data_IF_848418243705
#
_entry.id   IF_848418243705
#
_cell.length_a   1.000
_cell.length_b   1.000
_cell.length_c   1.000
_cell.angle_alpha   90.00
_cell.angle_beta   90.00
_cell.angle_gamma   90.00
#
_symmetry.space_group_name_H-M   'P 1'
#
loop_
_entity.id
_entity.type
_entity.pdbx_description
1 polymer ?
#
# COMPACT_ATOMS: atom_id res chain seq x y z
N UNK A 1 8.59 9.57 -19.97
CA UNK A 1 7.13 9.29 -19.94
C UNK A 1 6.18 8.53 -18.66
N UNK A 2 6.50 7.67 -19.00
CA UNK A 2 6.10 6.65 -17.56
C UNK A 2 6.72 7.66 -16.21
N UNK A 3 8.00 7.79 -15.73
CA UNK A 3 8.30 8.10 -14.39
C UNK A 3 7.33 9.54 -14.40
N UNK A 4 7.19 10.51 -15.14
CA UNK A 4 6.09 11.77 -15.29
C UNK A 4 4.98 11.95 -15.23
N UNK A 5 4.55 10.56 -15.52
CA UNK A 5 2.78 10.30 -15.36
C UNK A 5 2.97 9.79 -14.07
N UNK A 6 3.60 8.79 -13.56
CA UNK A 6 3.59 8.16 -11.96
C UNK A 6 3.43 9.02 -11.08
N UNK A 7 4.98 10.24 -11.14
CA UNK A 7 5.16 11.21 -10.26
C UNK A 7 3.76 12.26 -10.12
N UNK A 8 3.05 12.22 -11.48
CA UNK A 8 1.99 12.99 -11.38
C UNK A 8 0.85 12.62 -10.54
N UNK A 9 0.67 10.97 -11.11
CA UNK A 9 -0.43 10.33 -10.03
C UNK A 9 -0.10 10.39 -8.60
N UNK A 10 0.68 9.84 -8.01
CA UNK A 10 0.71 10.27 -6.65
C UNK A 10 1.01 11.69 -6.37
N UNK A 11 1.25 12.84 -6.96
CA UNK A 11 1.59 13.68 -6.58
C UNK A 11 -0.51 15.03 -6.61
N UNK A 12 -1.01 14.00 -7.39
CA UNK A 12 -2.30 14.95 -7.60
C UNK A 12 -3.11 14.18 -6.76
N UNK A 13 -2.59 12.77 -6.17
CA UNK A 13 -3.94 12.15 -5.36
C UNK A 13 -3.12 12.29 -4.37
N UNK A 14 -2.24 12.75 -3.42
CA UNK A 14 -1.39 13.06 -1.93
C UNK A 14 -2.06 14.77 -1.73
N UNK A 15 -1.44 15.55 -2.79
CA UNK A 15 -1.77 17.02 -2.32
C UNK A 15 -3.26 17.35 -2.38
N UNK A 16 -4.23 16.68 -3.11
CA UNK A 16 -5.47 16.80 -3.38
C UNK A 16 -6.00 16.16 -1.87
N UNK A 17 -5.22 15.10 -1.19
CA UNK A 17 -6.20 14.75 0.53
C UNK A 17 -5.59 15.26 1.09
N UNK A 18 -4.69 16.75 0.87
CA UNK A 18 -3.97 17.11 2.30
C UNK A 18 -3.49 16.29 3.00
N UNK A 19 -2.72 15.52 2.79
CA UNK A 19 -2.05 14.36 3.03
C UNK A 19 -0.26 15.00 2.87
N UNK A 20 0.52 15.53 3.53
CA UNK A 20 2.10 15.73 3.32
C UNK A 20 2.88 14.10 2.68
N UNK A 21 3.13 14.52 1.43
CA UNK A 21 4.38 13.36 0.67
C UNK A 21 5.71 13.89 1.05
N UNK A 22 6.19 13.17 2.29
CA UNK A 22 7.61 13.36 3.03
C UNK A 22 8.88 12.52 2.66
N UNK A 23 8.61 11.57 1.56
CA UNK A 23 9.92 11.07 2.16
C UNK A 23 9.40 9.99 0.46
N UNK A 24 10.64 9.25 -0.21
CA UNK A 24 10.87 8.25 -0.76
C UNK A 24 11.74 8.84 -1.98
N UNK A 25 12.09 7.69 -2.67
CA UNK A 25 13.09 6.87 -3.73
C UNK A 25 13.07 6.99 -5.32
N UNK A 26 13.41 7.36 -5.77
CA UNK A 26 13.45 6.85 -7.44
C UNK A 26 14.78 5.77 -7.86
N UNK A 27 14.67 4.65 -8.41
CA UNK A 27 15.80 3.87 -8.49
C UNK A 27 15.57 3.56 -10.13
N UNK A 28 16.71 3.79 -10.76
CA UNK A 28 16.52 3.23 -12.15
C UNK A 28 17.06 1.66 -12.26
N UNK A 29 16.37 0.91 -13.11
CA UNK A 29 16.97 -0.42 -13.20
C UNK A 29 16.25 -1.30 -14.65
N UNK A 30 17.33 -1.71 -15.17
CA UNK A 30 16.19 -2.05 -16.69
C UNK A 30 15.49 -3.40 -16.58
N UNK A 31 15.50 -4.11 -15.47
CA UNK A 31 14.77 -5.15 -14.86
C UNK A 31 13.40 -5.26 -14.76
N UNK A 32 12.99 -3.92 -14.67
CA UNK A 32 11.50 -3.02 -14.70
C UNK A 32 11.17 -2.06 -15.51
N UNK A 33 11.38 -2.52 -16.44
CA UNK A 33 11.50 -1.83 -17.59
C UNK A 33 9.86 -2.00 -18.16
N UNK A 34 10.00 -3.11 -18.03
CA UNK A 34 8.36 -4.28 -18.44
C UNK A 34 7.12 -3.86 -17.95
N UNK A 35 7.33 -3.91 -16.54
CA UNK A 35 6.75 -3.60 -15.25
C UNK A 35 7.30 -2.41 -14.14
N UNK A 36 6.99 -1.26 -13.90
CA UNK A 36 7.61 -0.54 -13.11
C UNK A 36 6.92 -0.92 -11.69
N UNK A 37 7.58 -0.93 -10.70
CA UNK A 37 7.24 -1.17 -9.26
C UNK A 37 6.87 0.73 -8.74
N UNK A 38 5.10 0.76 -8.24
CA UNK A 38 5.54 1.92 -7.84
C UNK A 38 4.76 1.72 -6.64
N UNK A 39 5.60 1.90 -5.25
CA UNK A 39 5.24 1.93 -3.72
C UNK A 39 4.86 2.85 -3.17
N UNK A 40 3.90 3.20 -2.88
CA UNK A 40 2.91 4.56 -1.93
C UNK A 40 2.51 3.85 -0.10
N UNK A 41 3.27 4.23 0.62
CA UNK A 41 2.90 4.24 2.19
C UNK A 41 2.19 5.42 2.66
N UNK A 42 1.50 4.97 3.46
CA UNK A 42 0.78 5.60 4.39
C UNK A 42 0.72 5.14 6.03
N UNK A 43 0.51 6.44 6.84
CA UNK A 43 1.32 6.64 8.24
C UNK A 43 0.29 7.17 8.60
N UNK A 44 -0.26 6.30 9.51
CA UNK A 44 -1.29 7.56 10.13
C UNK A 44 -1.44 6.95 11.58
N UNK A 45 -1.63 8.08 12.73
CA UNK A 45 -1.79 7.66 14.42
C UNK A 45 -3.37 7.61 14.93
N UNK A 46 -3.59 6.38 15.89
CA UNK A 46 -4.68 6.42 16.15
C UNK A 46 -4.78 6.49 17.82
N UNK A 47 -6.03 6.51 18.62
CA UNK A 47 -5.75 5.99 19.68
C UNK A 47 -5.77 4.99 20.07
N UNK A 48 -4.90 4.17 21.14
CA UNK A 48 -4.15 3.17 21.20
C UNK A 48 -5.21 1.88 21.76
N UNK A 49 -6.69 2.63 22.61
CA UNK A 49 -7.78 1.87 22.85
C UNK A 49 -8.52 1.55 21.02
N UNK A 50 -8.17 2.11 20.45
CA UNK A 50 -9.15 1.64 19.01
C UNK A 50 -8.49 1.26 17.85
N UNK A 51 -7.29 0.41 18.50
CA UNK A 51 -6.25 -0.06 17.27
C UNK A 51 -7.38 -1.78 17.05
N UNK A 52 -7.54 -2.38 18.19
CA UNK A 52 -8.19 -3.71 17.75
C UNK A 52 -9.65 -3.07 17.72
N UNK A 53 -10.29 -4.29 17.04
CA UNK A 53 -11.92 -3.93 16.91
C UNK A 53 -12.32 -4.71 15.94
N UNK A 54 -13.75 -6.14 16.55
CA UNK A 54 -14.20 -6.91 15.96
C UNK A 54 -15.73 -6.61 15.47
N UNK A 55 -16.23 -7.06 14.32
CA UNK A 55 -17.50 -6.92 14.19
C UNK A 55 -18.18 -7.91 14.78
N UNK A 56 -19.34 -7.65 15.31
CA UNK A 56 -20.08 -8.28 16.42
C UNK A 56 -21.38 -9.05 15.48
N UNK A 57 -22.01 -9.83 15.77
CA UNK A 57 -23.35 -10.54 15.92
C UNK A 57 -24.71 -9.12 15.93
N UNK A 58 -25.39 -8.87 14.45
CA UNK A 58 -25.70 -7.68 14.43
C UNK A 58 -25.47 -6.18 14.00
N UNK A 59 -24.04 -6.31 14.33
CA UNK A 59 -23.60 -4.82 13.99
C UNK A 59 -24.40 -4.92 11.75
N UNK A 60 -24.57 -3.78 11.60
CA UNK A 60 -25.18 -3.39 10.34
C UNK A 60 -23.70 -3.19 9.27
N UNK A 61 -23.58 -3.93 7.99
CA UNK A 61 -22.16 -4.10 7.20
C UNK A 61 -22.49 -2.38 6.39
N UNK A 62 -22.00 -0.96 7.16
CA UNK A 62 -22.17 -0.14 6.20
C UNK A 62 -21.02 -0.06 5.02
N UNK A 63 -21.32 -0.10 4.26
CA UNK A 63 -20.60 0.57 3.00
C UNK A 63 -20.37 2.25 2.42
N UNK A 64 -19.15 3.06 2.91
CA UNK A 64 -19.20 4.02 2.53
C UNK A 64 -18.13 4.60 1.47
N UNK A 65 -18.14 5.46 0.72
CA UNK A 65 -17.48 6.49 -0.66
C UNK A 65 -17.59 6.18 -1.69
N UNK A 66 -16.78 5.49 -2.80
CA UNK A 66 -17.31 5.58 -3.84
C UNK A 66 -18.36 4.89 -4.59
N UNK A 67 -18.77 4.55 -5.62
CA UNK A 67 -19.38 3.79 -6.05
C UNK A 67 -18.65 2.15 -6.75
N UNK A 68 -19.60 1.44 -7.22
CA UNK A 68 -18.78 0.22 -7.67
C UNK A 68 -19.12 -0.04 -9.16
N UNK A 69 -17.75 -0.21 -9.67
CA UNK A 69 -17.97 -0.50 -10.63
C UNK A 69 -17.16 -1.75 -11.43
N UNK A 70 -16.58 -1.98 -12.83
CA UNK A 70 -15.53 -2.98 -13.04
C UNK A 70 -14.23 -2.69 -12.69
N UNK A 71 -14.01 -2.42 -11.43
CA UNK A 71 -12.75 -2.02 -11.19
C UNK A 71 -11.68 -2.92 -10.58
N UNK A 72 -10.50 -3.15 -11.10
CA UNK A 72 -9.97 -4.51 -10.47
C UNK A 72 -10.70 -6.20 -10.74
N UNK A 73 -11.87 -6.00 -11.56
CA UNK A 73 -12.22 -7.57 -11.23
C UNK A 73 -11.70 -8.49 -12.02
N UNK A 74 -10.16 -8.32 -12.68
CA UNK A 74 -9.08 -9.66 -12.91
C UNK A 74 -8.37 -9.51 -11.64
N UNK A 75 -8.77 -8.48 -10.80
CA UNK A 75 -7.49 -8.85 -9.88
C UNK A 75 -6.41 -8.48 -9.84
N UNK A 76 -5.28 -8.99 -8.77
CA UNK A 76 -3.89 -8.94 -8.98
C UNK A 76 -3.44 -9.33 -10.56
N UNK A 77 -3.88 -10.10 -10.89
CA UNK A 77 -3.20 -10.20 -12.51
C UNK A 77 -2.97 -9.17 -13.61
N UNK A 78 -3.10 -8.26 -13.34
CA UNK A 78 -2.53 -6.77 -13.75
C UNK A 78 -1.28 -6.29 -13.44
N UNK A 79 -1.29 -6.48 -11.63
CA UNK A 79 0.01 -6.09 -10.83
C UNK A 79 0.97 -7.46 -11.05
N UNK A 80 0.98 -8.36 -11.47
CA UNK A 80 1.82 -9.43 -11.60
C UNK A 80 2.45 -9.79 -13.23
N UNK A 81 1.72 -9.20 -13.76
CA UNK A 81 1.67 -9.66 -15.18
C UNK A 81 3.01 -8.89 -16.24
N UNK A 82 3.27 -8.96 -16.74
CA UNK A 82 4.17 -8.13 -17.77
C UNK A 82 3.07 -7.70 -18.51
N UNK A 83 3.22 -6.48 -18.45
CA UNK A 83 2.17 -5.73 -19.54
C UNK A 83 2.64 -5.48 -21.14
N UNK A 84 1.40 -6.11 -21.94
CA UNK A 84 1.29 -5.98 -23.83
C UNK A 84 0.66 -5.07 -24.21
N UNK A 85 1.40 -4.60 -25.38
CA UNK A 85 0.17 -3.55 -26.05
C UNK A 85 -1.44 -3.99 -26.45
N UNK A 86 -1.50 -5.34 -26.00
CA UNK A 86 -3.20 -5.69 -26.86
C UNK A 86 -3.45 -5.86 -24.78
N UNK A 87 -3.37 -5.75 -23.62
CA UNK A 87 -3.98 -6.13 -22.55
C UNK A 87 -4.28 -4.48 -22.26
N UNK A 88 -3.76 -3.42 -22.94
CA UNK A 88 -4.70 -1.94 -23.18
C UNK A 88 -6.49 -1.73 -23.55
N UNK A 89 -6.03 -2.66 -24.57
CA UNK A 89 -7.35 -2.45 -25.27
C UNK A 89 -8.07 -3.50 -24.74
N UNK A 90 -7.81 -4.73 -24.23
CA UNK A 90 -8.97 -5.81 -23.62
C UNK A 90 -9.46 -5.70 -22.15
N UNK A 91 -8.75 -4.89 -21.49
CA UNK A 91 -9.05 -4.30 -19.95
C UNK A 91 -9.09 -3.04 -19.69
N UNK A 92 -8.89 -1.86 -20.88
CA UNK A 92 -8.93 -0.83 -20.27
C UNK A 92 -10.09 -0.49 -19.03
N UNK A 93 -11.44 -1.01 -19.22
CA UNK A 93 -12.70 -0.86 -18.49
C UNK A 93 -12.28 -1.69 -17.40
N UNK A 94 -11.08 -2.67 -16.77
CA UNK A 94 -11.08 -2.93 -15.70
C UNK A 94 -10.08 -2.54 -14.83
N UNK A 95 -9.40 -0.76 -15.32
CA UNK A 95 -8.62 -0.16 -14.83
C UNK A 95 -8.86 0.57 -13.40
N UNK A 96 -8.36 0.80 -12.76
CA UNK A 96 -8.56 1.35 -11.07
C UNK A 96 -8.23 3.35 -11.16
N UNK A 97 -9.22 3.26 -11.49
CA UNK A 97 -9.09 4.91 -11.44
C UNK A 97 -9.42 5.82 -9.85
N UNK A 98 -8.70 6.09 -9.29
CA UNK A 98 -9.29 6.73 -7.71
C UNK A 98 -9.10 8.54 -8.09
N UNK A 99 -10.19 8.62 -7.14
CA UNK A 99 -10.55 10.35 -6.90
C UNK A 99 -10.34 10.68 -5.36
N UNK A 100 -8.90 11.27 -5.42
CA UNK A 100 -8.86 11.95 -3.78
C UNK A 100 -9.93 13.00 -3.53
N UNK A 101 -10.67 13.35 -4.24
CA UNK A 101 -11.53 14.35 -3.35
C UNK A 101 -12.72 12.96 -2.50
N UNK A 102 -12.83 12.16 -3.27
CA UNK A 102 -13.99 11.20 -2.74
C UNK A 102 -13.37 10.88 -1.37
N UNK A 103 -11.93 10.13 -1.33
CA UNK A 103 -11.26 9.55 -0.52
C UNK A 103 -11.16 10.59 0.71
N UNK A 104 -10.87 12.26 0.47
CA UNK A 104 -10.84 12.67 1.62
C UNK A 104 -11.97 13.14 2.13
N UNK A 105 -13.10 13.35 2.11
CA UNK A 105 -14.73 13.38 2.34
C UNK A 105 -14.90 12.24 3.13
N UNK A 106 -14.89 10.54 2.79
CA UNK A 106 -14.53 9.59 2.97
C UNK A 106 -13.85 9.76 4.17
N UNK A 107 -12.72 9.77 4.32
CA UNK A 107 -11.92 10.18 5.29
C UNK A 107 -12.25 10.76 6.55
N UNK A 108 -12.42 12.28 6.36
CA UNK A 108 -13.31 12.95 7.14
C UNK A 108 -14.47 12.59 7.81
N UNK A 109 -15.41 12.16 7.47
CA UNK A 109 -16.59 10.94 7.80
C UNK A 109 -15.92 10.33 8.60
N UNK A 110 -15.07 9.06 8.41
CA UNK A 110 -14.87 8.34 9.09
C UNK A 110 -13.84 8.53 10.45
N UNK A 111 -13.37 9.35 10.44
CA UNK A 111 -12.65 10.72 11.76
C UNK A 111 -13.19 11.09 12.40
N UNK A 112 -14.54 11.51 11.78
CA UNK A 112 -16.18 12.34 12.66
C UNK A 112 -16.51 11.20 12.89
N UNK A 113 -16.46 9.92 12.67
CA UNK A 113 -17.84 8.70 13.03
C UNK A 113 -16.62 8.27 14.43
N UNK A 114 -15.76 8.13 14.47
CA UNK A 114 -13.91 7.28 15.61
C UNK A 114 -14.39 8.43 16.47
N UNK A 115 -14.45 9.82 15.96
CA UNK A 115 -14.05 10.85 17.14
C UNK A 115 -15.22 11.57 17.71
N UNK A 116 -16.83 10.70 17.62
CA UNK A 116 -17.75 10.96 18.05
C UNK A 116 -17.91 11.20 19.31
N UNK A 117 -18.74 12.55 20.11
CA UNK A 117 -18.83 12.70 21.39
C UNK A 117 -19.21 11.66 21.95
N UNK A 118 -20.23 10.83 21.56
CA UNK A 118 -20.84 9.59 22.00
C UNK A 118 -19.90 8.42 22.55
N UNK A 119 -18.71 8.64 21.75
CA UNK A 119 -17.54 7.46 21.39
C UNK A 119 -18.04 7.04 19.83
N UNK A 120 -16.33 6.30 19.30
CA UNK A 120 -16.34 5.50 18.13
C UNK A 120 -18.01 5.05 17.73
N UNK A 121 -18.59 5.14 16.80
CA UNK A 121 -19.74 4.74 16.13
C UNK A 121 -19.61 3.38 15.48
N UNK A 122 -18.29 2.74 15.59
CA UNK A 122 -18.74 1.58 14.82
C UNK A 122 -17.67 0.50 15.21
N UNK A 123 -17.86 -0.97 15.38
CA UNK A 123 -16.83 -1.98 16.19
C UNK A 123 -15.91 -1.89 15.39
N UNK A 124 -15.47 -1.94 14.27
CA UNK A 124 -14.92 -2.76 13.22
C UNK A 124 -14.90 -1.58 11.78
N UNK A 125 -13.73 -1.44 11.04
CA UNK A 125 -13.45 -0.73 9.88
C UNK A 125 -12.27 -1.64 8.75
N UNK A 126 -12.98 -2.23 8.02
CA UNK A 126 -11.76 -2.23 6.94
C UNK A 126 -11.93 -1.66 5.29
N UNK A 127 -10.88 -1.81 4.68
CA UNK A 127 -11.22 -0.88 3.21
C UNK A 127 -11.41 -1.93 1.99
N UNK A 128 -11.98 -1.34 0.75
CA UNK A 128 -12.09 -2.75 -0.11
C UNK A 128 -11.39 -2.74 -1.25
N UNK A 129 -10.05 -2.53 -1.06
CA UNK A 129 -9.08 -3.27 -1.74
C UNK A 129 -8.62 -4.34 -2.35
N UNK A 130 -8.03 -5.06 -2.60
CA UNK A 130 -7.75 -6.54 -3.29
C UNK A 130 -9.19 -7.38 -2.98
N UNK A 131 -10.21 -8.06 -3.71
CA UNK A 131 -11.07 -8.74 -3.65
C UNK A 131 -12.48 -7.93 -3.05
N UNK A 132 -12.50 -6.46 -2.95
CA UNK A 132 -13.41 -5.36 -2.93
C UNK A 132 -13.90 -6.07 -1.56
N UNK A 133 -15.59 -6.29 -2.16
CA UNK A 133 -16.66 -6.17 -0.55
C UNK A 133 -16.48 -8.10 -0.26
N UNK A 134 -15.86 -8.39 -0.99
CA UNK A 134 -15.61 -10.01 -0.77
C UNK A 134 -14.18 -10.45 0.30
N UNK A 135 -13.32 -9.48 0.04
CA UNK A 135 -12.34 -9.34 1.72
C UNK A 135 -12.72 -8.40 2.21
N UNK A 136 -13.46 -7.46 2.53
CA UNK A 136 -13.54 -6.23 3.55
C UNK A 136 -15.15 -7.58 4.04
N UNK A 137 -15.90 -8.00 3.60
CA UNK A 137 -16.71 -8.71 4.34
C UNK A 137 -16.45 -9.92 5.19
N UNK A 138 -15.99 -10.85 4.11
CA UNK A 138 -15.20 -11.78 4.50
C UNK A 138 -14.05 -11.99 5.61
N UNK A 139 -13.46 -10.99 5.88
CA UNK A 139 -12.49 -11.11 7.01
C UNK A 139 -13.29 -10.78 8.18
N UNK A 140 -14.11 -9.49 8.03
CA UNK A 140 -14.81 -8.60 9.32
C UNK A 140 -15.81 -9.86 9.68
N UNK A 141 -16.03 -10.97 8.64
CA UNK A 141 -17.05 -11.39 9.20
C UNK A 141 -16.46 -12.94 9.48
N UNK A 142 -15.60 -13.03 9.12
CA UNK A 142 -14.75 -14.30 9.74
C UNK A 142 -14.97 -15.43 10.63
N UNK A 143 -15.08 -14.97 11.74
CA UNK A 143 -15.73 -15.50 13.12
C UNK A 143 -16.89 -15.58 13.50
N UNK A 144 -17.94 -15.41 12.59
CA UNK A 144 -19.48 -14.77 12.77
C UNK A 144 -20.17 -14.82 11.70
N UNK A 145 -20.19 -15.21 10.48
CA UNK A 145 -21.07 -14.90 9.27
C UNK A 145 -21.28 -13.53 9.04
N UNK A 146 -21.98 -13.52 7.90
CA UNK A 146 -22.39 -12.46 7.06
C UNK A 146 -23.88 -12.79 6.08
N UNK A 147 -24.73 -11.66 6.32
CA UNK A 147 -25.49 -11.78 5.11
C UNK A 147 -25.55 -10.37 4.34
N UNK A 148 -25.59 -10.28 3.26
CA UNK A 148 -25.35 -9.40 2.43
C UNK A 148 -26.54 -9.43 1.16
N UNK A 149 -26.61 -7.80 0.76
CA UNK A 149 -27.47 -7.47 -0.20
C UNK A 149 -26.68 -6.93 -0.84
N UNK A 150 -26.10 -7.38 -2.16
CA UNK A 150 -25.71 -6.83 -3.23
C UNK A 150 -25.99 -5.75 -3.63
N UNK A 151 -27.34 -5.89 -3.99
CA UNK A 151 -28.61 -5.03 -4.77
C UNK A 151 -28.77 -3.54 -4.29
N UNK A 152 -27.91 -3.68 -3.15
CA UNK A 152 -28.12 -1.87 -2.11
C UNK A 152 -26.53 -1.05 -2.59
N UNK A 153 -25.55 -1.84 -3.07
CA UNK A 153 -24.37 -1.02 -3.19
C UNK A 153 -24.85 0.04 -4.46
N UNK A 154 -24.21 1.36 -3.89
CA UNK A 154 -24.37 2.58 -5.32
C UNK A 154 -23.65 1.95 -6.29
N UNK A 155 -23.83 1.98 -7.38
CA UNK A 155 -23.20 1.50 -8.89
C UNK A 155 -22.43 2.79 -9.71
N UNK A 156 -21.72 2.84 -10.54
CA UNK A 156 -20.99 3.85 -11.32
C UNK A 156 -22.06 3.90 -12.90
N UNK A 157 -22.73 2.89 -12.70
CA UNK A 157 -23.40 2.31 -14.11
C UNK A 157 -23.99 1.53 -13.70
N UNK A 158 -24.90 1.07 -14.74
CA UNK A 158 -26.42 -0.02 -15.01
C UNK A 158 -25.39 -1.47 -15.27
N UNK A 159 -25.82 -2.77 -15.22
CA UNK A 159 -25.38 -3.76 -15.81
C UNK A 159 -24.39 -4.89 -15.36
N UNK A 160 -24.10 -4.52 -14.16
CA UNK A 160 -23.18 -5.12 -12.94
C UNK A 160 -23.58 -6.29 -12.70
N UNK A 161 -23.20 -8.04 -12.87
CA UNK A 161 -23.60 -8.75 -12.36
C UNK A 161 -23.36 -8.88 -11.05
N UNK A 162 -23.80 -9.39 -9.81
CA UNK A 162 -23.76 -9.45 -8.43
C UNK A 162 -22.15 -9.97 -8.11
N UNK A 163 -21.49 -10.93 -8.68
CA UNK A 163 -20.15 -11.15 -8.68
C UNK A 163 -19.28 -9.78 -9.38
N UNK A 164 -19.34 -8.94 -10.23
CA UNK A 164 -18.82 -7.89 -10.21
C UNK A 164 -19.05 -6.92 -9.25
N UNK A 165 -19.95 -6.87 -8.70
CA UNK A 165 -20.31 -5.81 -7.25
C UNK A 165 -19.68 -6.20 -6.23
N UNK A 166 -19.36 -8.20 -6.25
CA UNK A 166 -18.83 -8.51 -4.95
C UNK A 166 -17.45 -8.24 -4.54
N UNK A 167 -16.94 -8.45 -6.24
CA UNK A 167 -15.27 -8.45 -6.21
C UNK A 167 -15.03 -7.63 -6.69
N UNK A 168 -15.35 -6.59 -7.10
CA UNK A 168 -15.03 -5.18 -7.58
C UNK A 168 -14.05 -4.47 -6.58
N UNK A 169 -13.25 -4.01 -6.59
CA UNK A 169 -12.15 -3.30 -6.56
C UNK A 169 -12.14 -1.84 -6.77
N UNK A 170 -13.15 -1.40 -6.97
CA UNK A 170 -13.78 0.17 -6.84
C UNK A 170 -12.84 1.08 -5.59
N UNK A 171 -12.50 2.07 -5.73
CA UNK A 171 -11.51 2.99 -4.96
C UNK A 171 -12.09 3.29 -4.27
N UNK A 172 -11.68 3.94 -2.87
CA UNK A 172 -11.93 5.42 -2.10
C UNK A 172 -13.69 4.97 -1.47
N UNK A 173 -13.60 3.10 -0.94
CA UNK A 173 -14.15 2.45 -0.72
C UNK A 173 -13.72 1.60 0.73
N UNK A 174 -15.08 2.43 1.88
CA UNK A 174 -14.99 1.85 3.35
C UNK A 174 -15.80 0.70 3.69
N UNK A 175 -15.75 -0.44 4.25
CA UNK A 175 -16.60 -1.00 4.96
C UNK A 175 -16.70 -1.23 6.86
N UNK A 176 -17.66 -0.72 7.38
CA UNK A 176 -17.73 -0.29 8.89
C UNK A 176 -18.07 -1.72 9.28
N UNK A 177 -18.52 -2.20 10.34
CA UNK A 177 -19.25 -2.92 11.08
C UNK A 177 -19.81 -1.92 12.17
N UNK A 178 -20.78 -1.87 12.24
CA UNK A 178 -21.49 -0.36 12.83
C UNK A 178 -22.60 -1.15 13.79
N UNK A 179 -23.22 -1.15 14.64
CA UNK A 179 -24.10 -1.34 15.40
C UNK A 179 -25.75 -0.80 14.80
N UNK A 180 -26.30 -1.43 15.66
CA UNK A 180 -27.96 -1.03 14.99
C UNK A 180 -28.56 0.21 15.22
N UNK A 181 -27.98 0.57 16.67
CA UNK A 181 -28.76 1.90 17.25
C UNK A 181 -27.15 3.16 16.68
N UNK A 182 -26.56 3.16 16.38
CA UNK A 182 -25.48 4.34 15.47
C UNK A 182 -25.50 4.18 14.21
N UNK A 183 -26.37 3.67 13.44
CA UNK A 183 -26.71 3.93 11.68
C UNK A 183 -27.03 5.23 11.31
N UNK A 184 -28.06 5.57 12.24
CA UNK A 184 -28.70 6.91 12.27
C UNK A 184 -27.24 8.42 12.17
N UNK A 185 -26.74 8.04 13.09
CA UNK A 185 -25.68 8.80 13.71
C UNK A 185 -24.51 8.86 12.74
N UNK A 186 -24.00 7.41 11.88
CA UNK A 186 -23.33 7.52 10.69
C UNK A 186 -24.24 7.99 9.57
N UNK A 187 -25.52 7.94 9.31
CA UNK A 187 -26.21 8.12 8.24
C UNK A 187 -25.64 10.18 8.29
N UNK A 188 -25.72 10.48 8.98
CA UNK A 188 -25.90 12.14 9.51
C UNK A 188 -24.66 12.34 9.42
N UNK A 189 -23.46 11.96 9.34
CA UNK A 189 -22.57 12.23 9.46
C UNK A 189 -21.59 12.33 7.87
N UNK A 190 -22.58 11.42 7.02
CA UNK A 190 -22.15 10.88 5.91
C UNK A 190 -22.87 12.24 4.86
N UNK A 191 -23.89 12.36 5.08
CA UNK A 191 -24.79 13.50 4.48
C UNK A 191 -23.56 14.96 4.49
N UNK A 192 -23.56 15.37 6.21
CA UNK A 192 -22.53 16.38 6.32
C UNK A 192 -21.41 16.45 5.55
N UNK A 193 -20.36 15.25 4.94
CA UNK A 193 -19.39 15.00 4.60
C UNK A 193 -19.66 15.33 3.08
N UNK A 194 -21.19 14.94 2.62
CA UNK A 194 -21.13 14.28 1.07
C UNK A 194 -20.94 13.09 0.78
N UNK A 195 -20.83 12.55 1.46
CA UNK A 195 -20.29 10.91 1.36
C UNK A 195 -21.46 10.16 0.97
N UNK A 196 -21.52 9.29 -0.50
CA UNK A 196 -21.93 8.07 -0.46
C UNK A 196 -22.30 7.00 0.46
N UNK A 197 -23.12 6.80 0.90
CA UNK A 197 -23.06 5.01 1.51
C UNK A 197 -24.40 4.15 2.00
N UNK A 198 -24.08 3.32 1.55
CA UNK A 198 -25.47 2.00 2.12
C UNK A 198 -25.33 1.11 3.04
N UNK A 199 -26.64 0.53 3.31
CA UNK A 199 -26.35 -0.48 4.30
C UNK A 199 -26.31 -1.85 3.71
N UNK A 200 -25.57 -2.71 3.18
CA UNK A 200 -25.44 -3.89 2.33
C UNK A 200 -26.00 -5.06 3.21
N UNK A 201 -26.81 -4.98 5.05
CA UNK A 201 -26.47 -6.01 5.60
C UNK A 201 -26.41 -6.28 6.70
N UNK A 202 -25.90 -7.31 7.50
CA UNK A 202 -25.68 -7.67 8.82
C UNK A 202 -24.68 -8.74 8.97
N UNK A 203 -24.47 -8.55 9.65
CA UNK A 203 -22.91 -9.17 10.67
C UNK A 203 -23.49 -10.40 11.50
N UNK A 204 -23.31 -11.66 11.69
CA UNK A 204 -23.49 -13.05 12.01
C UNK A 204 -24.79 -13.72 11.73
N UNK A 205 -24.28 -14.49 10.85
CA UNK A 205 -25.27 -16.01 10.96
C UNK A 205 -25.23 -17.21 11.37
N UNK A 206 -26.86 -17.76 12.04
CA UNK A 206 -26.15 -19.37 12.55
C UNK A 206 -25.26 -19.92 12.61
N UNK A 207 -25.03 -20.27 11.13
CA UNK A 207 -24.36 -21.10 10.96
C UNK A 207 -22.61 -21.16 10.35
N UNK A 208 -22.24 -19.55 10.94
CA UNK A 208 -21.28 -18.69 10.37
C UNK A 208 -20.99 -18.75 8.71
N UNK A 209 -22.05 -18.48 8.40
CA UNK A 209 -22.32 -18.61 6.22
C UNK A 209 -22.05 -17.23 5.82
N UNK A 210 -21.40 -17.28 4.71
CA UNK A 210 -21.47 -16.06 4.18
C UNK A 210 -22.71 -16.47 3.15
N UNK A 211 -23.56 -15.46 3.14
CA UNK A 211 -25.04 -15.42 2.47
C UNK A 211 -25.25 -14.20 1.61
N UNK A 212 -25.46 -14.59 0.66
CA UNK A 212 -25.15 -13.02 -0.92
C UNK A 212 -26.87 -13.11 -1.41
N UNK A 213 -27.10 -11.91 -1.24
CA UNK A 213 -28.64 -11.78 -2.09
C UNK A 213 -28.16 -10.60 -3.26
N UNK A 214 -29.12 -11.15 -4.04
CA UNK A 214 -29.50 -9.95 -5.18
C UNK A 214 -30.83 -9.81 -5.00
N UNK A 215 -31.97 -8.42 -4.85
CA UNK A 215 -32.86 -8.73 -4.20
C UNK A 215 -33.41 -9.54 -3.71
N UNK A 216 -34.73 -10.48 -3.86
CA UNK A 216 -34.98 -11.52 -3.14
C UNK A 216 -34.59 -12.80 -3.57
N UNK A 217 -33.30 -12.47 -4.05
CA UNK A 217 -32.93 -14.27 -4.88
C UNK A 217 -31.41 -14.60 -3.99
N UNK A 218 -31.53 -15.23 -3.60
CA UNK A 218 -29.74 -15.97 -2.93
C UNK A 218 -28.92 -16.38 -4.29
N UNK A 219 -28.24 -15.67 -4.20
CA UNK A 219 -26.70 -15.76 -5.20
C UNK A 219 -25.78 -16.22 -4.90
N UNK A 220 -25.74 -16.27 -3.69
CA UNK A 220 -24.34 -17.31 -3.03
C UNK A 220 -24.44 -17.99 -1.61
N UNK A 221 -23.92 -18.79 -1.58
CA UNK A 221 -23.63 -19.23 0.57
C UNK A 221 -22.59 -19.87 0.61
N UNK A 222 -21.56 -19.78 1.58
CA UNK A 222 -20.52 -20.62 1.83
C UNK A 222 -20.21 -20.33 3.01
N UNK A 223 -19.60 -21.08 3.93
CA UNK A 223 -19.31 -21.33 4.98
C UNK A 223 -17.76 -20.83 5.32
N UNK A 224 -17.95 -20.06 6.56
CA UNK A 224 -16.42 -19.27 6.35
C UNK A 224 -14.98 -19.92 6.57
N UNK A 225 -15.37 -20.70 7.48
CA UNK A 225 -14.40 -22.00 7.53
C UNK A 225 -13.98 -22.41 6.20
N UNK A 226 -14.86 -22.81 4.94
CA UNK A 226 -14.07 -23.28 3.73
C UNK A 226 -13.30 -22.08 2.83
N UNK A 227 -14.51 -20.51 3.38
CA UNK A 227 -13.77 -19.81 2.88
C UNK A 227 -12.18 -19.35 2.90
N UNK A 228 -12.11 -19.37 4.64
CA UNK A 228 -11.06 -19.18 5.44
C UNK A 228 -9.48 -20.36 4.89
N UNK A 229 -10.11 -21.65 5.04
CA UNK A 229 -9.54 -22.74 5.30
C UNK A 229 -9.70 -23.61 4.25
N UNK A 230 -10.65 -23.52 3.42
CA UNK A 230 -10.99 -24.22 2.89
C UNK A 230 -10.01 -24.49 1.29
N UNK A 231 -9.29 -23.82 1.18
CA UNK A 231 -7.70 -23.95 0.08
C UNK A 231 -6.75 -24.74 0.24
N UNK A 232 -6.17 -26.04 0.20
CA UNK A 232 -4.92 -26.71 1.02
C UNK A 232 -3.32 -25.23 0.21
N UNK A 233 -3.02 -25.47 1.53
CA UNK A 233 -1.55 -24.95 1.82
C UNK A 233 -0.75 -25.50 0.91
N UNK A 234 -0.12 -25.24 -0.28
CA UNK A 234 0.67 -26.01 -1.13
C UNK A 234 1.87 -25.60 -0.44
N UNK A 235 2.93 -27.24 -0.19
CA UNK A 235 4.20 -27.30 0.00
C UNK A 235 4.95 -26.91 -1.11
N UNK A 236 5.40 -25.56 -0.93
CA UNK A 236 6.49 -25.27 -2.48
C UNK A 236 8.30 -25.72 -1.78
N UNK A 237 8.49 -25.83 -2.45
CA UNK A 237 10.17 -26.54 -2.79
C UNK A 237 10.93 -25.15 -3.15
N UNK A 238 11.89 -24.51 -1.59
CA UNK A 238 12.79 -23.51 -1.69
C UNK A 238 13.92 -23.52 -2.28
N UNK A 239 14.83 -23.88 -2.88
CA UNK A 239 16.30 -23.85 -3.41
C UNK A 239 16.99 -23.06 -3.15
N UNK A 240 18.05 -22.88 -2.30
CA UNK A 240 18.61 -21.46 -2.50
C UNK A 240 20.04 -22.00 -3.69
N UNK A 241 20.37 -20.96 -4.81
CA UNK A 241 21.39 -21.29 -5.19
C UNK A 241 22.17 -20.01 -6.11
N UNK A 242 23.09 -19.57 -5.04
CA UNK A 242 24.18 -18.78 -5.14
C UNK A 242 25.02 -18.10 -6.53
N UNK A 243 25.31 -19.83 -7.29
CA UNK A 243 25.17 -19.40 -8.42
C UNK A 243 24.50 -18.96 -9.65
N UNK A 244 23.31 -19.11 -9.34
CA UNK A 244 22.65 -18.80 -10.34
C UNK A 244 21.87 -17.87 -9.77
N UNK A 245 21.61 -17.20 -9.11
CA UNK A 245 21.71 -15.58 -8.25
C UNK A 245 22.36 -14.84 -8.52
N UNK A 246 23.84 -14.97 -9.26
CA UNK A 246 24.39 -14.29 -9.20
C UNK A 246 24.29 -14.18 -11.01
N UNK A 247 23.89 -15.21 -12.04
CA UNK A 247 24.08 -14.72 -12.62
C UNK A 247 22.02 -13.88 -13.79
N UNK A 248 21.16 -14.52 -12.91
CA UNK A 248 20.07 -13.96 -12.81
C UNK A 248 20.33 -12.36 -12.30
N UNK A 249 20.79 -11.85 -11.76
CA UNK A 249 20.99 -10.20 -10.51
C UNK A 249 21.86 -9.63 -11.96
N UNK A 250 22.44 -10.15 -12.73
CA UNK A 250 23.06 -9.86 -13.66
C UNK A 250 24.01 -8.51 -13.50
N UNK A 251 24.65 -8.06 -14.47
CA UNK A 251 25.48 -7.18 -14.06
C UNK A 251 26.88 -7.69 -14.45
N UNK A 252 27.63 -6.84 -15.05
CA UNK A 252 29.25 -7.38 -14.76
C UNK A 252 29.81 -6.63 -13.51
N UNK A 253 30.64 -7.82 -13.44
CA UNK A 253 31.57 -6.96 -11.90
C UNK A 253 32.03 -5.87 -12.11
N UNK A 254 31.63 -4.41 -12.18
CA UNK A 254 32.21 -3.38 -12.31
C UNK A 254 32.99 -2.90 -10.91
N UNK A 255 33.31 -3.99 -10.64
CA UNK A 255 34.73 -3.78 -9.76
C UNK A 255 35.63 -3.14 -9.74
N UNK A 256 36.42 -3.09 -8.87
CA UNK A 256 37.70 -2.73 -8.32
C UNK A 256 38.66 -2.55 -9.24
N UNK A 257 38.75 -3.45 -10.32
CA UNK A 257 39.27 -3.02 -12.13
C UNK A 257 39.16 -1.91 -12.27
N UNK A 258 37.79 -1.54 -12.57
CA UNK A 258 37.46 -0.37 -13.28
C UNK A 258 38.16 0.97 -12.58
N UNK A 259 38.07 1.19 -10.97
CA UNK A 259 38.65 1.53 -9.79
C UNK A 259 40.02 1.88 -9.67
N UNK A 260 40.50 0.88 -10.45
CA UNK A 260 42.23 0.57 -10.49
C UNK A 260 42.63 1.08 -12.11
N UNK A 261 41.65 1.81 -13.10
CA UNK A 261 41.85 2.43 -13.51
C UNK A 261 41.88 4.17 -13.79
N UNK A 262 41.42 4.49 -12.42
CA UNK A 262 41.69 5.90 -12.21
C UNK A 262 42.88 6.54 -11.80
N UNK A 263 43.93 6.65 -13.26
CA UNK A 263 45.42 6.44 -13.02
C UNK A 263 45.60 8.53 -12.75
N UNK A 264 45.20 9.43 -12.67
CA UNK A 264 45.34 10.72 -12.92
C UNK A 264 44.02 11.69 -12.11
N UNK A 265 44.20 12.65 -11.36
CA UNK A 265 43.27 13.53 -10.98
C UNK A 265 42.13 14.01 -11.97
N UNK A 266 42.62 14.12 -13.23
CA UNK A 266 41.26 14.21 -14.40
C UNK A 266 40.75 13.40 -14.57
N UNK A 267 41.19 11.79 -14.37
CA UNK A 267 40.05 10.86 -14.69
C UNK A 267 39.17 10.55 -13.31
N UNK A 268 39.62 10.90 -12.17
CA UNK A 268 38.67 11.46 -10.52
C UNK A 268 37.71 12.30 -10.83
N UNK A 269 38.04 13.39 -11.81
CA UNK A 269 36.54 14.73 -11.94
C UNK A 269 35.67 13.76 -12.83
N UNK A 270 36.24 13.13 -14.28
CA UNK A 270 35.44 12.55 -15.23
C UNK A 270 34.30 11.22 -14.49
N UNK A 271 34.86 10.62 -13.83
CA UNK A 271 34.42 9.96 -12.83
C UNK A 271 33.26 10.34 -12.58
N UNK A 272 33.61 11.35 -11.29
CA UNK A 272 32.77 11.85 -10.87
C UNK A 272 31.53 12.42 -11.15
N UNK A 273 32.21 13.09 -12.36
CA UNK A 273 30.81 14.13 -13.34
C UNK A 273 29.99 12.66 -14.00
N UNK A 274 30.73 11.95 -14.72
CA UNK A 274 29.63 10.69 -15.11
C UNK A 274 28.63 10.29 -14.02
N UNK A 275 29.63 10.26 -12.76
CA UNK A 275 28.59 9.04 -11.36
C UNK A 275 27.24 10.63 -11.02
N UNK A 276 27.82 11.70 -11.23
CA UNK A 276 26.81 13.07 -10.36
C UNK A 276 25.55 12.98 -12.01
N UNK A 277 25.72 12.74 -13.06
CA UNK A 277 25.25 12.58 -13.97
C UNK A 277 23.93 10.92 -14.42
N UNK A 278 24.74 10.34 -13.83
CA UNK A 278 23.79 9.23 -13.65
C UNK A 278 22.44 8.97 -12.76
N UNK A 279 21.54 8.43 -13.39
CA UNK A 279 19.72 8.87 -13.33
C UNK A 279 19.69 8.53 -11.93
N UNK A 280 20.14 7.64 -11.06
CA UNK A 280 20.09 6.94 -9.70
C UNK A 280 20.97 7.94 -8.68
N UNK A 281 21.77 8.91 -9.28
CA UNK A 281 22.25 9.79 -8.57
C UNK A 281 22.15 11.13 -8.52
N UNK A 282 21.53 11.53 -9.38
CA UNK A 282 21.13 12.88 -10.59
C UNK A 282 20.26 13.13 -9.12
N UNK A 283 20.16 14.29 -9.46
CA UNK A 283 19.52 15.23 -8.44
C UNK A 283 17.74 14.88 -9.19
N UNK A 284 16.50 14.68 -7.97
CA UNK A 284 15.40 14.61 -7.93
C UNK A 284 14.32 15.49 -8.21
N UNK A 285 15.18 17.10 -7.48
CA UNK A 285 14.85 17.92 -7.16
C UNK A 285 13.23 18.09 -7.43
N UNK A 286 13.17 18.28 -8.79
CA UNK A 286 12.06 18.58 -10.01
C UNK A 286 10.82 17.28 -9.20
N UNK A 287 11.00 16.09 -9.07
CA UNK A 287 10.12 15.23 -8.27
C UNK A 287 9.27 15.87 -6.91
N UNK A 288 10.40 16.20 -6.17
CA UNK A 288 10.19 16.62 -4.45
C UNK A 288 9.26 17.84 -4.55
N UNK A 289 9.37 18.93 -5.37
CA UNK A 289 9.21 20.17 -5.61
C UNK A 289 7.65 20.12 -5.97
N UNK A 290 7.24 18.97 -6.41
CA UNK A 290 5.81 18.33 -7.11
C UNK A 290 4.89 18.26 -5.75
N UNK A 291 5.27 17.70 -4.68
CA UNK A 291 4.71 17.08 -3.55
C UNK A 291 4.55 18.33 -2.60
N UNK A 292 3.25 18.07 -1.93
CA UNK A 292 2.96 19.22 -0.65
C UNK A 292 3.91 18.45 0.92
N UNK A 293 4.56 18.72 0.96
CA UNK A 293 5.60 18.16 2.29
C UNK A 293 5.26 18.66 3.82
N UNK A 294 4.11 20.22 3.41
CA UNK A 294 4.25 20.61 4.85
C UNK A 294 2.99 21.13 4.81
N UNK A 295 1.93 20.74 4.05
CA UNK A 295 0.47 20.72 4.30
C UNK A 295 0.12 19.55 6.04
N UNK A 296 -1.04 20.55 6.60
CA UNK A 296 -0.79 19.72 8.10
C UNK A 296 0.08 20.76 9.00
N UNK A 297 1.23 21.20 8.50
CA UNK A 297 1.67 22.08 9.54
C UNK A 297 2.46 21.24 9.98
N UNK A 298 2.83 19.87 10.11
CA UNK A 298 3.85 19.22 11.33
C UNK A 298 5.02 18.63 10.59
N UNK A 299 5.30 19.11 9.57
CA UNK A 299 6.72 18.56 9.16
C UNK A 299 7.85 19.56 9.50
N UNK A 300 8.42 18.72 10.32
CA UNK A 300 9.81 19.48 11.14
C UNK A 300 10.65 19.44 10.34
N UNK A 301 11.18 18.04 9.58
CA UNK A 301 12.70 17.62 8.78
C UNK A 301 11.87 17.60 7.46
N UNK A 302 12.45 18.40 6.91
CA UNK A 302 11.76 18.36 5.51
C UNK A 302 12.89 17.73 4.58
N UNK A 303 11.88 17.31 3.11
CA UNK A 303 12.87 16.77 1.93
C UNK A 303 14.37 17.61 1.84
N UNK A 304 14.11 18.81 1.62
CA UNK A 304 15.31 19.51 1.38
C UNK A 304 15.42 20.29 3.29
N UNK A 305 16.97 20.56 2.98
CA UNK A 305 17.55 20.80 4.29
C UNK A 305 18.84 21.95 4.02
N UNK A 306 18.78 22.53 4.99
CA UNK A 306 19.68 24.00 4.83
C UNK A 306 19.63 24.87 3.79
N UNK A 307 20.69 26.02 3.75
CA UNK A 307 20.24 27.00 3.05
C UNK A 307 20.43 26.85 1.67
N UNK A 308 21.13 25.42 1.46
CA UNK A 308 21.21 24.78 -0.36
C UNK A 308 20.28 24.07 -0.98
N UNK A 309 19.43 23.55 0.32
CA UNK A 309 18.18 23.08 -0.24
C UNK A 309 18.61 21.69 -0.29
N UNK A 310 19.56 21.04 0.36
CA UNK A 310 19.92 19.83 0.12
C UNK A 310 18.95 18.98 0.56
N UNK A 311 19.20 17.15 -0.14
CA UNK A 311 18.52 16.49 0.08
C UNK A 311 18.61 15.79 1.85
N UNK A 312 17.68 16.27 2.58
CA UNK A 312 17.41 15.53 3.97
C UNK A 312 17.52 13.61 4.07
N UNK A 313 18.36 12.96 5.06
CA UNK A 313 18.71 11.56 4.86
C UNK A 313 17.21 11.29 5.57
N UNK A 314 16.04 11.31 5.80
CA UNK A 314 14.94 11.28 6.12
C UNK A 314 13.59 12.26 6.75
N UNK A 315 12.57 11.92 6.80
CA UNK A 315 11.76 13.38 7.30
C UNK A 315 11.38 13.06 8.51
N UNK A 316 10.99 13.92 9.22
CA UNK A 316 10.34 13.92 10.91
C UNK A 316 8.99 14.97 10.53
N UNK A 317 8.32 14.27 11.17
CA UNK A 317 6.44 14.93 11.46
C UNK A 317 6.46 15.10 12.77
N UNK A 318 5.14 15.93 12.82
CA UNK A 318 4.96 15.88 14.60
C UNK A 318 3.52 15.82 14.21
N UNK A 319 2.92 14.67 14.26
CA UNK A 319 1.26 14.47 13.83
C UNK A 319 0.70 15.51 14.45
N UNK A 320 0.54 15.35 15.74
CA UNK A 320 -0.09 15.91 17.12
C UNK A 320 0.87 17.04 17.38
N UNK A 321 -0.03 18.50 17.03
CA UNK A 321 0.67 19.49 17.47
C UNK A 321 1.02 20.13 18.69
N UNK A 322 0.57 19.80 19.86
CA UNK A 322 0.29 20.08 21.31
C UNK A 322 1.24 18.72 21.62
N UNK A 323 1.97 17.93 21.15
CA UNK A 323 2.63 16.88 21.86
C UNK A 323 4.09 16.63 21.22
N UNK A 324 5.44 16.75 22.53
CA UNK A 324 6.71 16.93 21.70
C UNK A 324 7.15 16.25 21.00
N UNK A 325 6.40 14.66 20.86
CA UNK A 325 6.74 13.64 20.48
C UNK A 325 6.68 13.64 18.30
N UNK A 326 7.74 13.78 17.66
CA UNK A 326 7.74 13.15 16.47
C UNK A 326 7.63 11.93 15.93
N UNK A 327 7.29 11.21 14.78
CA UNK A 327 7.69 10.29 13.96
C UNK A 327 8.79 10.75 12.96
N UNK A 328 9.44 9.86 12.57
CA UNK A 328 10.55 9.67 11.85
C UNK A 328 10.61 8.72 10.78
N UNK A 329 10.07 9.10 9.11
CA UNK A 329 10.36 7.89 8.27
C UNK A 329 11.25 7.69 7.78
N UNK A 330 11.81 7.31 6.83
CA UNK A 330 13.08 7.09 6.21
C UNK A 330 12.58 5.84 5.69
N UNK A 331 13.47 5.42 4.07
CA UNK A 331 13.77 4.33 3.40
C UNK A 331 15.11 3.62 3.31
N UNK A 332 15.11 2.90 2.75
CA UNK A 332 16.49 2.04 1.90
C UNK A 332 16.12 1.30 1.19
N UNK A 333 17.10 0.65 -0.05
CA UNK A 333 16.65 0.65 -1.09
C UNK A 333 17.98 -0.22 -2.04
N UNK A 334 18.49 -1.16 -1.65
CA UNK A 334 19.19 -1.99 -2.28
C UNK A 334 19.30 -3.13 -2.95
N UNK A 335 18.88 -3.01 -4.30
CA UNK A 335 18.72 -3.58 -5.57
C UNK A 335 19.98 -3.57 -6.15
N UNK A 336 21.28 -3.21 -5.95
CA UNK A 336 22.37 -4.06 -6.75
C UNK A 336 23.16 -4.24 -6.24
N UNK A 337 22.67 -5.44 -5.11
CA UNK A 337 22.87 -6.21 -4.15
C UNK A 337 21.96 -8.25 -4.52
N UNK A 338 21.54 -7.64 -5.24
CA UNK A 338 20.58 -8.75 -5.64
C UNK A 338 20.97 -9.92 -5.84
N UNK A 339 22.32 -10.02 -6.19
CA UNK A 339 23.45 -11.56 -6.30
C UNK A 339 23.27 -12.20 -4.57
N UNK A 340 22.85 -11.41 -3.90
CA UNK A 340 23.02 -12.25 -2.26
C UNK A 340 21.81 -11.48 -1.74
N UNK A 341 20.53 -12.20 -1.90
CA UNK A 341 19.56 -11.34 -1.11
C UNK A 341 18.91 -10.76 0.51
N UNK A 342 20.10 -12.11 1.35
CA UNK A 342 19.92 -11.63 1.98
C UNK A 342 21.05 -10.22 2.56
N UNK A 343 22.51 -10.65 1.75
CA UNK A 343 23.18 -8.93 2.34
C UNK A 343 22.22 -7.84 1.65
N UNK A 344 21.32 -8.28 0.45
CA UNK A 344 20.11 -6.93 -0.24
C UNK A 344 19.86 -6.85 0.91
N UNK A 345 18.45 -7.36 1.37
CA UNK A 345 17.49 -7.17 2.56
C UNK A 345 18.23 -5.95 4.12
N UNK A 346 19.30 -6.78 4.68
CA UNK A 346 20.32 -6.40 5.57
C UNK A 346 21.20 -4.93 5.14
N UNK A 347 21.41 -4.49 3.99
CA UNK A 347 22.01 -3.53 3.46
C UNK A 347 20.86 -2.22 3.52
N UNK A 348 19.42 -2.55 2.83
CA UNK A 348 18.46 -1.79 2.67
C UNK A 348 17.90 -1.38 4.25
N UNK A 349 17.70 -2.13 5.38
CA UNK A 349 17.41 -2.08 6.69
C UNK A 349 18.73 -0.92 7.33
N UNK A 350 19.79 -1.34 6.94
CA UNK A 350 20.88 -0.64 7.54
C UNK A 350 20.99 0.95 6.61
N UNK A 351 20.61 0.97 5.54
CA UNK A 351 20.32 2.14 5.23
C UNK A 351 19.34 3.37 5.82
N UNK A 352 18.32 2.50 5.67
CA UNK A 352 16.75 3.03 6.47
C UNK A 352 17.07 3.13 7.81
N UNK A 353 17.86 2.52 8.66
CA UNK A 353 17.99 2.74 10.25
C UNK A 353 18.92 4.04 10.58
N UNK A 354 20.13 3.58 9.32
CA UNK A 354 20.97 5.30 9.48
C UNK A 354 20.38 6.28 8.81
N UNK A 355 19.60 6.76 8.00
CA UNK A 355 19.10 7.37 7.82
C UNK A 355 18.18 8.22 8.54
N UNK A 356 17.47 7.41 9.38
CA UNK A 356 16.53 7.63 10.38
C UNK A 356 16.90 8.49 11.69
N UNK A 357 18.41 7.78 12.00
CA UNK A 357 19.00 7.95 13.37
C UNK A 357 19.62 9.50 12.73
N UNK A 358 19.71 9.45 11.20
CA UNK A 358 20.67 11.23 11.37
C UNK A 358 19.45 12.08 11.46
N UNK A 359 18.74 11.49 11.72
CA UNK A 359 17.45 13.03 11.55
C UNK A 359 16.87 12.83 12.86
N UNK A 360 17.78 12.06 13.89
CA UNK A 360 17.19 12.30 15.40
C UNK A 360 16.20 11.20 16.10
N UNK A 361 16.06 9.95 14.95
CA UNK A 361 15.18 8.65 15.42
C UNK A 361 15.75 8.01 16.73
N UNK A 362 15.38 7.37 17.64
CA UNK A 362 15.49 6.35 18.52
C UNK A 362 15.94 5.15 17.94
N UNK A 363 17.22 4.57 17.81
CA UNK A 363 17.45 3.21 17.12
C UNK A 363 16.69 1.93 17.87
N UNK A 364 16.38 1.99 19.47
CA UNK A 364 15.69 1.25 19.73
C UNK A 364 14.20 1.11 19.47
N UNK A 365 13.55 2.15 18.69
CA UNK A 365 12.09 2.42 19.07
C UNK A 365 11.79 2.27 17.08
N UNK A 366 12.23 1.40 16.46
CA UNK A 366 12.08 1.61 15.20
C UNK A 366 11.66 0.07 14.92
N UNK A 367 10.54 0.97 13.73
CA UNK A 367 9.66 -0.41 12.84
C UNK A 367 9.88 -0.23 11.84
N UNK A 368 10.37 -1.91 11.32
CA UNK A 368 10.33 -1.57 9.81
C UNK A 368 8.83 -2.23 9.05
N UNK A 369 8.40 -1.67 7.75
CA UNK A 369 7.39 -2.35 6.54
C UNK A 369 8.26 -2.69 5.43
N UNK A 370 8.30 -3.97 5.02
CA UNK A 370 9.24 -4.60 3.69
C UNK A 370 8.25 -4.42 2.95
N UNK A 371 8.34 -4.26 1.71
CA UNK A 371 7.95 -4.72 0.35
C UNK A 371 8.64 -5.39 -0.45
N UNK A 372 8.32 -6.35 -1.31
CA UNK A 372 9.30 -6.73 -1.96
C UNK A 372 8.40 -6.77 -3.45
N UNK A 373 8.97 -6.82 -4.71
CA UNK A 373 8.68 -7.30 -5.98
C UNK A 373 9.70 -8.30 -6.53
N UNK A 374 9.01 -9.22 -6.51
CA UNK A 374 9.87 -10.56 -6.56
C UNK A 374 9.89 -11.10 -8.01
N UNK A 375 10.73 -11.90 -9.02
CA UNK A 375 10.59 -12.80 -9.81
C UNK A 375 9.15 -14.11 -9.65
N UNK A 376 8.25 -14.35 -10.54
CA UNK A 376 7.35 -15.67 -10.36
C UNK A 376 8.21 -16.79 -9.46
N UNK A 377 7.71 -17.36 -8.70
CA UNK A 377 7.98 -17.89 -7.16
C UNK A 377 7.46 -19.53 -8.00
N UNK A 378 7.47 -20.00 -9.41
CA UNK A 378 7.17 -20.96 -9.77
C UNK A 378 8.21 -21.97 -9.97
N UNK A 379 9.63 -21.07 -10.34
CA UNK A 379 11.07 -21.53 -10.05
C UNK A 379 11.81 -21.91 -8.64
N UNK A 380 11.63 -22.97 -8.35
CA UNK A 380 12.33 -22.91 -7.24
C UNK A 380 13.41 -22.55 -6.36
N UNK A 381 14.31 -21.89 -7.51
CA UNK A 381 15.26 -20.98 -7.01
C UNK A 381 14.52 -19.75 -7.02
N UNK A 382 13.81 -18.78 -7.63
CA UNK A 382 13.19 -17.91 -7.62
C UNK A 382 12.86 -17.72 -5.76
N UNK A 383 12.03 -18.82 -5.51
CA UNK A 383 11.56 -18.93 -4.62
C UNK A 383 12.22 -18.89 -3.30
N UNK A 384 13.48 -19.66 -3.21
CA UNK A 384 14.59 -19.47 -2.57
C UNK A 384 15.30 -18.22 -2.13
N UNK A 385 15.48 -17.88 -3.32
CA UNK A 385 16.12 -16.37 -3.42
C UNK A 385 15.24 -15.34 -2.38
N UNK A 386 13.70 -15.29 -2.66
CA UNK A 386 12.62 -15.18 -2.16
C UNK A 386 12.96 -15.24 0.10
N UNK A 387 13.00 -16.39 0.04
CA UNK A 387 13.20 -16.48 1.28
C UNK A 387 14.01 -16.35 1.98
N UNK A 388 15.52 -16.02 1.31
CA UNK A 388 16.57 -15.84 2.02
C UNK A 388 16.41 -14.27 2.10
N UNK A 389 15.59 -13.33 1.48
CA UNK A 389 15.68 -11.72 1.50
C UNK A 389 14.48 -11.83 2.80
N UNK A 390 13.51 -12.62 2.97
CA UNK A 390 12.51 -12.70 4.23
C UNK A 390 13.41 -13.42 5.59
N UNK A 391 14.70 -14.25 5.47
CA UNK A 391 15.44 -14.00 6.60
C UNK A 391 16.49 -12.42 6.79
N UNK A 392 16.80 -12.19 5.89
CA UNK A 392 17.17 -10.61 6.22
C UNK A 392 16.37 -10.28 6.92
N UNK A 393 15.16 -9.93 6.43
CA UNK A 393 14.22 -8.84 7.11
C UNK A 393 13.87 -9.75 8.33
N UNK A 394 13.60 -10.68 8.88
CA UNK A 394 13.77 -11.47 10.23
C UNK A 394 15.21 -11.04 11.04
N UNK A 395 16.10 -11.56 10.63
CA UNK A 395 17.97 -10.97 10.97
C UNK A 395 17.47 -9.33 11.45
N UNK A 396 17.90 -8.83 10.55
CA UNK A 396 17.86 -7.55 10.88
C UNK A 396 16.84 -6.56 11.09
N UNK A 397 15.24 -7.30 11.49
CA UNK A 397 14.25 -6.64 12.29
C UNK A 397 14.61 -7.07 14.22
N UNK A 398 15.42 -7.77 14.38
CA UNK A 398 15.45 -8.61 15.91
C UNK A 398 17.33 -8.03 16.36
N UNK A 399 17.50 -7.58 15.20
CA UNK A 399 19.25 -6.81 15.89
C UNK A 399 19.34 -5.45 16.22
#
# INVERSE_FOLDING_TARGET
>A
RILGEVVGGVRDYGNRMGIPTIDGGVWFDDRYIGNPLVYVGCVGVMPRDLIEGDARPGDRIIAMGGRTGRDGIHGATFSSAELTDTHADEFSHAVQIGNAITEKVTLDAVLAARDHPDGCLFSSITDCGAGGFSSAVGEMGEKIGAAVRLDRAPLKYEGLSPVEVWISEAQERMVLAVPAENVEAIAAICDRHDVEWCDLGEFGTPDRELVLHWGDVEVGRIAMEFMHDGVPMPLREAVWDPEWAAREAGGDDVGVESMRAIGDVAGVFDMTATLLGHPNLASKAWIVRQYDHEVQGGSVVKPFVGPNAGPGDAAVIRPVPDRPRGLAIGHGLATGLARDPYVMGLAAIDECVRNMVCVGADPDRIAILDNFCWPGCDDPRNLGSLVRAAEACLDGGLA
#
